data_IF_762848721187
#
_entry.id   IF_762848721187
#
_cell.length_a   1.000
_cell.length_b   1.000
_cell.length_c   1.000
_cell.angle_alpha   90.00
_cell.angle_beta   90.00
_cell.angle_gamma   90.00
#
_symmetry.space_group_name_H-M   'P 1'
#
loop_
_entity.id
_entity.type
_entity.pdbx_description
1 polymer ?
#
# COMPACT_ATOMS: atom_id res chain seq x y z
N UNK A 1 -8.96 36.03 11.71
CA UNK A 1 -9.57 36.08 10.11
C UNK A 1 -11.16 36.66 11.61
N UNK A 2 -11.51 37.56 11.16
CA UNK A 2 -12.60 38.25 11.60
C UNK A 2 -13.59 37.23 11.59
N UNK A 3 -14.89 36.98 12.58
CA UNK A 3 -15.67 36.46 12.76
C UNK A 3 -16.60 37.27 11.89
N UNK A 4 -16.97 36.68 10.57
CA UNK A 4 -18.27 37.19 9.76
C UNK A 4 -19.65 37.25 10.95
N UNK A 5 -19.96 37.66 10.74
CA UNK A 5 -21.72 37.42 11.65
C UNK A 5 -22.50 36.23 11.17
N UNK A 6 -22.44 35.12 11.93
CA UNK A 6 -23.09 33.87 11.10
C UNK A 6 -24.30 34.08 10.94
N UNK A 7 -24.66 33.77 9.64
CA UNK A 7 -26.06 34.45 9.18
C UNK A 7 -26.90 33.38 9.63
N UNK A 8 -26.62 31.76 10.01
CA UNK A 8 -27.13 30.80 10.25
C UNK A 8 -26.88 30.03 11.88
N UNK A 9 -27.43 29.77 12.43
CA UNK A 9 -27.14 28.99 13.71
C UNK A 9 -26.38 27.42 13.67
N UNK A 10 -26.62 26.98 12.51
CA UNK A 10 -25.38 25.93 12.38
C UNK A 10 -23.85 26.20 12.73
N UNK A 11 -23.27 25.08 13.85
CA UNK A 11 -22.24 25.69 13.57
C UNK A 11 -20.95 25.13 12.64
N UNK A 12 -20.15 26.08 12.18
CA UNK A 12 -19.32 25.66 10.69
C UNK A 12 -18.07 24.79 11.27
N UNK A 13 -18.07 23.55 10.63
CA UNK A 13 -16.68 23.77 10.23
C UNK A 13 -15.34 24.21 10.49
N UNK A 14 -14.61 23.65 11.37
CA UNK A 14 -13.17 23.99 11.46
C UNK A 14 -12.14 23.13 11.02
N UNK A 15 -10.84 23.75 10.88
CA UNK A 15 -9.34 23.37 10.77
C UNK A 15 -8.63 23.68 11.79
N UNK A 16 -8.11 22.15 12.60
CA UNK A 16 -6.98 22.81 13.36
C UNK A 16 -5.52 21.81 12.87
N UNK A 17 -5.10 22.17 13.97
CA UNK A 17 -3.73 20.98 14.06
C UNK A 17 -3.43 19.73 13.87
N UNK A 18 -4.92 19.32 14.11
CA UNK A 18 -5.40 17.73 14.42
C UNK A 18 -5.93 17.42 12.98
N UNK A 19 -6.34 18.64 12.15
CA UNK A 19 -6.98 18.20 10.84
C UNK A 19 -8.52 18.67 10.88
N UNK A 20 -9.15 18.56 9.75
CA UNK A 20 -10.48 19.08 9.63
C UNK A 20 -11.62 18.23 10.42
N UNK A 21 -11.93 19.32 11.25
CA UNK A 21 -13.56 18.79 12.45
C UNK A 21 -14.70 19.23 11.84
N UNK A 22 -16.00 18.07 11.29
CA UNK A 22 -17.20 18.70 11.40
C UNK A 22 -17.85 18.60 12.60
N UNK A 23 -19.06 19.32 12.39
CA UNK A 23 -20.24 19.23 14.04
C UNK A 23 -20.49 18.29 13.86
N UNK A 24 -20.97 17.74 14.60
CA UNK A 24 -21.86 16.56 15.38
C UNK A 24 -23.53 16.94 14.10
N UNK A 25 -24.23 15.73 13.73
CA UNK A 25 -24.89 16.08 13.08
C UNK A 25 -26.23 16.39 13.97
N UNK A 26 -26.23 16.00 15.25
CA UNK A 26 -26.99 16.73 16.45
C UNK A 26 -27.23 18.29 16.29
N UNK A 27 -25.89 18.61 16.26
CA UNK A 27 -25.65 20.02 16.45
C UNK A 27 -26.14 20.72 15.21
N UNK A 28 -25.49 20.23 13.88
CA UNK A 28 -26.59 20.73 12.96
C UNK A 28 -27.83 20.65 12.76
N UNK A 29 -28.57 19.49 13.36
CA UNK A 29 -29.76 19.59 13.37
C UNK A 29 -30.42 20.98 14.31
N UNK A 30 -30.30 20.75 15.33
CA UNK A 30 -30.47 21.54 16.22
C UNK A 30 -30.38 23.21 15.66
N UNK A 31 -29.26 23.63 14.98
CA UNK A 31 -29.33 25.08 14.29
C UNK A 31 -29.97 25.12 13.29
N UNK A 32 -30.12 23.94 12.08
CA UNK A 32 -31.38 24.22 11.48
C UNK A 32 -32.56 24.31 12.08
N UNK A 33 -32.79 23.92 12.83
CA UNK A 33 -34.53 24.05 13.65
C UNK A 33 -34.40 25.78 14.36
N UNK A 34 -33.27 25.96 14.86
CA UNK A 34 -33.60 27.19 15.58
C UNK A 34 -33.36 28.05 14.18
N UNK A 35 -32.88 28.18 13.03
CA UNK A 35 -33.19 28.70 11.92
C UNK A 35 -34.41 29.07 11.25
N UNK A 36 -34.61 27.84 11.33
CA UNK A 36 -36.59 27.53 10.80
C UNK A 36 -37.54 27.83 11.67
N UNK A 37 -37.01 28.16 12.98
CA UNK A 37 -38.42 28.67 13.96
C UNK A 37 -38.13 29.97 13.97
N UNK A 38 -36.58 30.71 13.68
CA UNK A 38 -36.83 31.91 13.94
C UNK A 38 -37.23 32.87 12.36
N UNK A 39 -37.22 31.87 10.82
CA UNK A 39 -37.59 32.53 10.24
C UNK A 39 -39.33 32.41 10.04
N UNK A 40 -39.75 31.63 11.04
CA UNK A 40 -41.45 31.12 10.87
C UNK A 40 -41.92 32.22 12.18
N UNK A 41 -41.32 33.38 12.86
CA UNK A 41 -41.54 34.22 13.92
C UNK A 41 -41.61 33.29 15.15
N UNK A 42 -40.75 32.30 15.60
CA UNK A 42 -41.20 31.50 16.89
C UNK A 42 -42.31 30.73 16.57
N UNK A 43 -42.45 29.70 17.91
CA UNK A 43 -42.93 28.56 18.60
C UNK A 43 -43.79 27.58 17.55
N UNK A 44 -42.27 27.17 16.92
CA UNK A 44 -43.03 26.23 15.65
C UNK A 44 -43.06 24.90 16.30
N UNK A 45 -43.56 24.13 15.81
CA UNK A 45 -43.82 22.28 16.54
C UNK A 45 -41.83 21.50 15.97
N UNK A 46 -40.97 21.81 16.58
CA UNK A 46 -39.68 20.95 15.82
C UNK A 46 -39.98 19.47 15.83
N UNK A 47 -40.63 18.94 15.66
CA UNK A 47 -41.13 17.42 15.45
C UNK A 47 -40.66 16.69 14.11
N UNK A 48 -40.05 16.07 14.43
CA UNK A 48 -39.46 15.53 12.55
C UNK A 48 -40.77 14.67 12.19
N UNK A 49 -41.49 14.53 12.84
CA UNK A 49 -43.02 14.05 11.83
C UNK A 49 -43.74 15.53 11.55
N UNK A 50 -43.17 16.67 11.68
CA UNK A 50 -43.79 17.85 10.89
C UNK A 50 -43.33 18.21 9.69
N UNK A 51 -43.86 19.02 8.52
CA UNK A 51 -42.98 19.39 7.49
C UNK A 51 -42.12 20.30 7.84
N UNK A 52 -42.01 20.92 8.70
CA UNK A 52 -40.56 22.18 8.98
C UNK A 52 -39.55 20.98 9.97
N UNK A 53 -40.13 20.07 10.58
CA UNK A 53 -39.58 19.38 11.20
C UNK A 53 -38.73 18.35 9.45
N UNK A 54 -39.37 17.83 9.02
CA UNK A 54 -39.32 16.54 7.48
C UNK A 54 -37.83 18.04 7.03
N UNK A 55 -37.99 19.19 7.00
CA UNK A 55 -37.18 20.14 6.22
C UNK A 55 -35.99 20.21 6.72
N UNK A 56 -36.01 20.22 8.20
CA UNK A 56 -34.50 20.55 8.82
C UNK A 56 -34.02 18.82 9.01
N UNK A 57 -34.45 18.32 8.71
CA UNK A 57 -33.51 16.97 8.84
C UNK A 57 -33.41 17.10 7.09
N UNK A 58 -34.09 16.83 6.13
CA UNK A 58 -33.29 17.10 4.70
C UNK A 58 -32.00 18.30 4.77
N UNK A 59 -32.08 19.30 5.65
CA UNK A 59 -31.05 20.23 5.48
C UNK A 59 -30.15 19.62 6.18
N UNK A 60 -30.55 18.77 7.61
CA UNK A 60 -29.28 18.15 8.12
C UNK A 60 -28.40 16.95 7.01
N UNK A 61 -29.10 16.75 6.38
CA UNK A 61 -28.56 15.54 5.62
C UNK A 61 -27.54 16.40 4.71
N UNK A 62 -28.02 17.44 4.05
CA UNK A 62 -27.65 18.10 2.61
C UNK A 62 -26.05 18.63 3.46
N UNK A 63 -26.36 18.91 4.79
CA UNK A 63 -25.13 19.73 5.13
C UNK A 63 -24.07 18.63 5.94
N UNK A 64 -24.50 17.57 6.10
CA UNK A 64 -23.66 16.00 6.47
C UNK A 64 -22.55 15.68 5.64
N UNK A 65 -23.75 15.50 4.40
CA UNK A 65 -23.19 15.36 2.86
C UNK A 65 -22.20 16.13 2.64
N UNK A 66 -21.78 17.61 2.76
CA UNK A 66 -21.16 18.54 2.33
C UNK A 66 -20.01 18.31 2.68
N UNK A 67 -19.85 18.02 4.67
CA UNK A 67 -19.33 18.44 5.06
C UNK A 67 -18.38 16.88 4.55
N UNK A 68 -18.74 15.75 4.94
CA UNK A 68 -18.15 14.58 4.77
C UNK A 68 -17.91 14.30 2.89
N UNK A 69 -17.72 15.21 2.19
CA UNK A 69 -17.17 15.56 0.92
C UNK A 69 -16.20 16.08 1.10
N UNK A 70 -16.30 17.54 2.05
CA UNK A 70 -15.08 17.92 2.42
C UNK A 70 -13.72 17.14 3.54
N UNK A 71 -14.66 16.40 4.30
CA UNK A 71 -13.34 15.71 4.68
C UNK A 71 -12.84 14.84 4.07
N UNK A 72 -13.54 14.02 2.98
CA UNK A 72 -12.90 13.15 2.12
C UNK A 72 -11.93 14.39 0.98
N UNK A 73 -11.99 15.53 0.64
CA UNK A 73 -10.88 15.87 0.25
C UNK A 73 -10.19 16.65 0.59
N UNK A 74 -10.05 16.73 2.03
CA UNK A 74 -9.33 17.34 2.63
C UNK A 74 -7.93 15.82 3.26
N UNK A 75 -8.65 14.84 3.30
CA UNK A 75 -8.37 13.54 3.32
C UNK A 75 -6.84 13.16 2.65
N UNK A 76 -7.66 13.30 0.68
CA UNK A 76 -6.96 13.60 -0.45
C UNK A 76 -5.74 14.38 -0.65
N UNK A 77 -5.62 14.92 0.31
CA UNK A 77 -4.56 15.82 -0.07
C UNK A 77 -3.11 15.32 1.19
N UNK A 78 -3.47 14.00 2.05
CA UNK A 78 -2.43 13.54 2.68
C UNK A 78 -2.03 12.39 2.13
N UNK A 79 -0.95 12.06 1.24
CA UNK A 79 0.01 11.44 0.63
C UNK A 79 -0.62 9.64 1.77
N UNK A 80 -0.69 9.61 2.68
CA UNK A 80 -0.97 8.26 3.71
C UNK A 80 -2.35 8.27 3.27
N UNK A 81 -3.42 9.24 3.26
CA UNK A 81 -4.74 8.84 3.37
C UNK A 81 -5.41 8.98 1.90
N UNK A 82 -4.64 9.35 1.03
CA UNK A 82 -5.29 9.49 -0.35
C UNK A 82 -5.26 8.97 -1.57
N UNK A 83 -6.63 7.95 -1.74
CA UNK A 83 -6.77 7.23 -2.17
C UNK A 83 -7.47 7.62 -4.14
N UNK A 84 -7.63 6.12 -5.07
CA UNK A 84 -7.87 6.83 -6.43
C UNK A 84 -7.02 7.91 -7.06
N UNK A 85 -7.98 8.96 -7.98
CA UNK A 85 -7.41 9.80 -8.75
C UNK A 85 -6.58 11.12 -7.74
N UNK A 86 -7.24 11.12 -6.23
CA UNK A 86 -6.37 12.01 -5.51
C UNK A 86 -4.42 11.67 -5.27
N UNK A 87 -4.26 10.06 -5.07
CA UNK A 87 -3.06 9.84 -4.93
C UNK A 87 -2.44 9.88 -5.89
N UNK A 88 -3.06 9.86 -7.06
CA UNK A 88 -2.41 9.81 -8.61
C UNK A 88 -2.19 11.29 -8.72
N UNK A 89 -2.53 12.39 -8.30
CA UNK A 89 -2.71 13.94 -8.61
C UNK A 89 -1.60 13.60 -7.86
N UNK A 90 -1.11 13.35 -6.67
CA UNK A 90 -0.08 13.58 -5.72
C UNK A 90 1.01 12.80 -6.34
N UNK A 91 1.18 11.57 -7.03
CA UNK A 91 2.38 10.74 -7.95
C UNK A 91 2.61 11.83 -8.63
N UNK A 92 2.01 12.52 -9.81
CA UNK A 92 2.32 13.08 -11.09
C UNK A 92 3.01 14.44 -10.45
N UNK A 93 3.50 15.20 -9.02
CA UNK A 93 4.13 15.94 -8.95
C UNK A 93 5.40 15.58 -8.61
N UNK A 94 5.75 13.84 -8.32
CA UNK A 94 7.12 13.47 -8.18
C UNK A 94 7.15 12.79 -9.53
N UNK A 95 6.64 13.21 -10.99
CA UNK A 95 6.77 12.18 -12.29
C UNK A 95 6.15 11.12 -12.58
N UNK A 96 5.47 11.09 -11.42
CA UNK A 96 4.93 8.96 -10.94
C UNK A 96 3.45 9.12 -12.06
N UNK A 97 3.23 8.12 -12.06
CA UNK A 97 2.27 7.59 -12.69
C UNK A 97 2.04 5.64 -11.97
N UNK A 98 0.76 5.39 -12.06
CA UNK A 98 0.36 4.01 -11.40
C UNK A 98 0.87 3.27 -12.54
N UNK A 99 1.39 1.82 -12.06
CA UNK A 99 1.31 0.78 -13.13
C UNK A 99 -0.04 -0.17 -12.77
N UNK A 100 -0.12 -0.61 -13.79
CA UNK A 100 -1.42 -1.34 -14.25
C UNK A 100 -1.49 -2.33 -12.99
N UNK A 101 -2.40 -2.39 -12.40
CA UNK A 101 -2.82 -3.10 -10.85
C UNK A 101 -2.10 -2.56 -9.81
N UNK A 102 -1.25 -1.90 -9.97
CA UNK A 102 -0.70 -1.34 -8.68
C UNK A 102 -1.84 -0.89 -7.20
N UNK A 103 -1.59 -1.47 -6.27
CA UNK A 103 -2.54 -0.93 -5.22
C UNK A 103 -2.03 0.52 -4.36
N UNK A 104 -2.96 0.83 -3.89
CA UNK A 104 -3.06 2.01 -3.11
C UNK A 104 -1.67 2.14 -2.16
N UNK A 105 -1.05 0.72 -1.30
CA UNK A 105 0.07 0.83 -0.43
C UNK A 105 1.59 0.87 -1.26
N UNK A 106 1.34 -0.28 -2.10
CA UNK A 106 2.64 -0.28 -3.28
C UNK A 106 2.97 1.35 -4.22
N UNK A 107 1.96 1.99 -4.43
CA UNK A 107 2.21 2.74 -5.45
C UNK A 107 2.31 4.06 -4.34
N UNK A 108 2.16 3.97 -3.07
CA UNK A 108 2.39 5.30 -1.63
C UNK A 108 3.94 4.63 -1.54
N UNK A 109 4.53 3.58 -0.79
CA UNK A 109 5.82 2.92 -0.72
C UNK A 109 6.71 3.42 -2.10
N UNK A 110 6.24 2.92 -3.47
CA UNK A 110 7.16 3.49 -4.36
C UNK A 110 7.40 4.96 -4.58
N UNK A 111 6.38 5.85 -4.12
CA UNK A 111 6.18 7.06 -4.06
C UNK A 111 7.30 7.55 -3.14
N UNK A 112 7.15 7.30 -1.44
CA UNK A 112 8.30 7.37 -0.49
C UNK A 112 9.62 7.37 -1.19
N UNK A 113 9.88 5.85 -2.08
CA UNK A 113 11.04 5.51 -2.55
C UNK A 113 11.32 6.29 -3.55
N UNK A 114 10.31 7.19 -4.02
CA UNK A 114 10.92 7.66 -5.75
C UNK A 114 11.33 9.37 -5.13
N UNK A 115 10.80 9.89 -3.83
CA UNK A 115 11.53 11.08 -3.42
C UNK A 115 12.96 10.74 -2.85
N UNK A 116 13.25 9.58 -1.93
CA UNK A 116 14.64 8.96 -1.59
C UNK A 116 15.65 8.76 -3.18
N UNK A 117 15.08 8.37 -3.65
CA UNK A 117 15.78 7.99 -5.15
C UNK A 117 16.41 9.26 -5.92
N UNK A 118 16.15 10.23 -5.58
CA UNK A 118 16.86 11.37 -5.94
C UNK A 118 17.91 12.02 -4.87
N UNK A 119 17.77 11.06 -4.01
CA UNK A 119 19.58 11.13 -2.66
C UNK A 119 20.57 10.57 -3.69
N UNK A 120 21.32 9.59 -3.35
CA UNK A 120 22.36 9.28 -3.16
C UNK A 120 23.31 8.94 -2.66
N UNK A 121 23.87 7.72 -2.36
CA UNK A 121 24.42 6.78 -1.58
C UNK A 121 23.51 6.20 -0.32
N UNK A 122 22.52 5.82 -0.49
CA UNK A 122 22.08 5.16 0.52
C UNK A 122 21.00 4.01 0.26
N UNK A 123 20.66 2.86 0.45
CA UNK A 123 20.33 1.50 0.26
C UNK A 123 18.75 2.03 -0.27
N UNK A 124 17.88 3.42 0.62
CA UNK A 124 16.65 3.63 -0.17
C UNK A 124 16.60 4.52 -1.26
N UNK A 125 18.00 5.11 -1.48
CA UNK A 125 18.33 5.68 -3.43
C UNK A 125 18.55 4.75 -4.32
N UNK A 126 19.17 3.68 -4.34
CA UNK A 126 19.19 2.77 -4.73
C UNK A 126 17.85 1.65 -5.21
N UNK A 127 17.27 1.38 -4.11
CA UNK A 127 16.10 0.56 -4.40
C UNK A 127 15.37 1.11 -4.91
N UNK A 128 14.80 2.78 -4.42
CA UNK A 128 14.05 3.74 -5.34
C UNK A 128 14.30 3.65 -6.90
N UNK A 129 15.76 3.84 -7.09
CA UNK A 129 15.77 4.08 -8.82
C UNK A 129 16.11 2.47 -9.35
N UNK A 130 16.23 1.32 -9.01
CA UNK A 130 15.56 -0.04 -8.81
C UNK A 130 13.76 -0.02 -9.27
N UNK A 131 13.24 0.18 -8.35
CA UNK A 131 11.78 -0.04 -8.63
C UNK A 131 11.56 0.85 -9.91
N UNK A 132 11.93 2.23 -10.21
CA UNK A 132 11.43 3.12 -11.38
C UNK A 132 11.85 2.52 -12.12
N UNK A 133 12.74 1.58 -12.18
CA UNK A 133 12.88 0.57 -14.10
C UNK A 133 11.95 -0.10 -14.38
N UNK A 134 11.57 -0.18 -15.65
CA UNK A 134 10.52 -1.01 -16.45
C UNK A 134 10.81 -2.59 -16.18
N UNK A 135 9.66 -2.89 -16.01
CA UNK A 135 9.86 -4.81 -15.56
C UNK A 135 10.29 -4.74 -14.72
N UNK A 136 10.68 -3.99 -13.47
CA UNK A 136 10.97 -4.46 -12.59
C UNK A 136 9.78 -4.45 -11.57
N UNK A 137 10.01 -5.67 -10.75
CA UNK A 137 8.47 -6.02 -10.53
C UNK A 137 8.77 -5.77 -8.73
N UNK A 138 9.69 -6.13 -8.19
CA UNK A 138 10.56 -5.89 -6.99
C UNK A 138 11.73 -5.83 -6.28
N UNK A 139 12.25 -5.13 -5.46
CA UNK A 139 13.96 -5.04 -5.23
C UNK A 139 13.92 -5.11 -3.62
N UNK A 140 15.08 -5.18 -3.06
CA UNK A 140 14.98 -5.41 -1.60
C UNK A 140 16.99 -4.75 -1.97
N UNK A 141 17.70 -4.39 -1.11
CA UNK A 141 18.50 -3.74 -0.80
C UNK A 141 19.03 -3.50 0.49
N UNK A 142 20.02 -4.10 0.83
CA UNK A 142 20.75 -4.27 2.35
C UNK A 142 22.14 -4.10 1.93
N UNK A 143 22.89 -2.82 2.85
CA UNK A 143 24.31 -3.24 3.24
C UNK A 143 24.93 -4.06 4.61
N UNK A 144 25.80 -4.38 4.62
CA UNK A 144 26.53 -5.06 5.63
C UNK A 144 27.77 -3.79 6.03
N UNK A 145 27.80 -3.03 6.97
CA UNK A 145 28.79 -1.79 7.57
C UNK A 145 30.07 -2.70 8.16
N UNK A 146 29.33 -4.06 8.08
CA UNK A 146 30.74 -4.25 9.13
C UNK A 146 31.81 -4.97 8.69
N UNK A 147 33.43 -5.19 9.20
CA UNK A 147 34.24 -5.73 8.66
C UNK A 147 34.25 -7.52 8.51
N UNK A 148 33.21 -8.33 8.90
CA UNK A 148 32.96 -9.66 8.52
C UNK A 148 31.69 -9.99 7.88
N UNK A 149 32.00 -10.81 7.61
CA UNK A 149 30.71 -11.57 6.74
C UNK A 149 29.56 -11.75 7.17
N UNK A 150 28.36 -11.50 7.25
CA UNK A 150 27.25 -11.04 8.28
C UNK A 150 25.81 -12.01 7.46
N UNK A 151 25.04 -12.74 8.09
CA UNK A 151 23.73 -13.48 7.48
C UNK A 151 22.78 -12.21 7.91
N UNK A 152 22.23 -11.72 6.89
CA UNK A 152 21.15 -10.69 6.60
C UNK A 152 20.24 -11.05 5.94
N UNK A 153 18.95 -11.13 6.81
CA UNK A 153 17.72 -12.23 6.17
C UNK A 153 17.22 -13.15 5.55
N UNK A 154 18.40 -14.24 6.18
CA UNK A 154 18.77 -15.33 5.90
C UNK A 154 20.11 -15.84 4.92
N UNK A 155 20.39 -14.90 4.30
CA UNK A 155 21.39 -14.58 3.11
C UNK A 155 22.97 -13.96 3.78
N UNK A 156 24.18 -14.98 3.24
CA UNK A 156 25.06 -14.02 3.82
C UNK A 156 25.66 -12.82 2.96
N UNK A 157 25.82 -12.03 3.59
CA UNK A 157 26.48 -10.33 2.88
C UNK A 157 27.59 -10.48 2.94
N UNK A 158 28.96 -10.56 2.12
CA UNK A 158 30.12 -9.94 2.91
C UNK A 158 30.60 -8.86 3.00
N UNK A 159 31.58 -8.27 4.27
CA UNK A 159 32.00 -7.76 5.05
C UNK A 159 32.07 -6.04 3.71
N UNK A 160 31.49 -4.89 4.06
CA UNK A 160 31.64 -4.12 3.33
C UNK A 160 30.73 -3.86 2.01
N UNK A 161 30.10 -4.68 2.13
CA UNK A 161 29.23 -4.83 0.43
C UNK A 161 27.70 -4.61 0.93
N UNK A 162 27.43 -4.28 -0.65
CA UNK A 162 25.61 -3.73 -0.74
C UNK A 162 24.91 -5.30 -1.40
N UNK A 163 24.16 -5.69 -1.06
CA UNK A 163 23.68 -6.58 -1.33
C UNK A 163 22.19 -6.36 -2.37
N UNK A 164 21.95 -6.35 -3.23
CA UNK A 164 21.13 -6.16 -3.96
C UNK A 164 20.12 -7.28 -4.81
N UNK A 165 18.75 -7.58 -4.84
CA UNK A 165 17.93 -8.43 -5.09
C UNK A 165 17.07 -7.59 -5.94
N UNK A 166 16.30 -8.08 -7.29
CA UNK A 166 15.79 -7.72 -7.95
C UNK A 166 15.09 -8.78 -8.89
N UNK A 167 13.80 -8.85 -8.60
CA UNK A 167 12.74 -9.86 -10.12
C UNK A 167 12.05 -8.56 -10.84
N UNK A 168 12.53 -9.24 -12.31
CA UNK A 168 12.19 -8.45 -13.54
C UNK A 168 13.22 -7.58 -13.94
N UNK A 169 13.02 -7.04 -14.67
CA UNK A 169 13.82 -5.62 -15.67
C UNK A 169 15.23 -6.73 -16.45
N UNK A 170 15.71 -5.16 -16.94
CA UNK A 170 17.08 -5.45 -18.20
C UNK A 170 18.21 -5.02 -17.15
N UNK A 171 19.28 -6.29 -17.52
CA UNK A 171 20.46 -6.35 -16.56
C UNK A 171 21.59 -4.91 -16.85
N UNK A 172 21.37 -4.34 -18.19
CA UNK A 172 22.00 -2.95 -18.20
C UNK A 172 21.71 -2.03 -17.32
N UNK A 173 20.28 -2.04 -17.47
CA UNK A 173 19.63 -0.86 -17.05
C UNK A 173 19.07 -1.06 -15.57
N UNK A 174 18.97 -2.24 -14.87
CA UNK A 174 19.92 -2.50 -12.96
C UNK A 174 21.20 -1.80 -12.89
N UNK A 175 22.17 -2.25 -13.60
CA UNK A 175 23.97 -2.12 -13.36
C UNK A 175 23.80 -0.43 -13.82
N UNK A 176 23.07 0.00 -14.67
CA UNK A 176 23.21 1.62 -14.49
C UNK A 176 23.24 2.22 -13.52
N UNK A 177 21.09 1.64 -12.75
CA UNK A 177 20.44 2.54 -11.84
C UNK A 177 21.69 2.62 -10.14
N UNK A 178 22.02 1.12 -10.00
CA UNK A 178 23.18 1.33 -9.45
C UNK A 178 24.49 2.16 -8.98
N UNK A 179 25.01 1.71 -10.68
CA UNK A 179 26.32 2.89 -10.91
C UNK A 179 25.88 3.91 -10.58
N UNK A 180 24.39 4.84 -11.01
CA UNK A 180 24.21 6.14 -10.90
C UNK A 180 23.67 6.20 -9.03
N UNK A 181 23.44 5.49 -8.53
CA UNK A 181 23.10 5.65 -6.86
C UNK A 181 23.88 5.20 -5.59
N UNK A 182 25.17 4.23 -5.86
CA UNK A 182 25.40 3.70 -4.91
C UNK A 182 26.86 4.25 -4.45
N UNK A 183 27.50 4.52 -3.63
CA UNK A 183 28.36 5.32 -3.18
C UNK A 183 29.60 4.85 -4.09
N UNK A 184 30.54 5.29 -4.12
CA UNK A 184 32.00 5.04 -4.77
C UNK A 184 32.57 4.51 -3.87
N UNK A 185 33.67 3.66 -4.30
CA UNK A 185 34.01 2.46 -3.71
C UNK A 185 33.62 1.22 -2.79
N UNK A 186 32.19 1.43 -2.82
CA UNK A 186 31.04 0.46 -2.40
C UNK A 186 31.24 -1.10 -3.11
N UNK A 187 31.53 -2.08 -2.80
CA UNK A 187 31.43 -3.21 -3.53
C UNK A 187 29.73 -3.75 -3.47
N UNK A 188 29.03 -4.54 -4.42
CA UNK A 188 28.05 -5.27 -4.56
C UNK A 188 28.46 -6.51 -4.44
N UNK A 189 27.16 -7.36 -3.96
CA UNK A 189 27.05 -8.47 -3.85
C UNK A 189 25.58 -9.71 -4.36
N UNK A 190 26.18 -10.76 -4.75
CA UNK A 190 24.62 -11.72 -5.37
C UNK A 190 25.74 -12.21 -6.81
N UNK A 191 24.60 -13.37 -7.06
CA UNK A 191 25.20 -14.50 -7.74
C UNK A 191 25.17 -13.80 -9.65
N UNK A 192 23.95 -12.87 -9.65
CA UNK A 192 24.35 -12.49 -10.93
C UNK A 192 25.51 -11.26 -11.59
N UNK A 193 25.99 -11.16 -12.27
CA UNK A 193 26.92 -10.13 -12.96
C UNK A 193 26.55 -9.21 -14.13
N UNK A 194 27.03 -7.60 -13.60
CA UNK A 194 26.46 -6.99 -15.13
C UNK A 194 28.08 -5.79 -15.17
N UNK A 195 27.81 -5.54 -16.36
CA UNK A 195 29.06 -4.42 -16.40
C UNK A 195 28.56 -3.87 -18.05
N UNK A 196 28.48 -2.20 -16.97
CA UNK A 196 28.03 -1.43 -17.55
C UNK A 196 29.29 -0.26 -17.75
N UNK A 197 28.85 0.45 -18.67
CA UNK A 197 29.49 1.64 -19.36
C UNK A 197 29.25 3.03 -19.02
N UNK A 198 29.76 3.86 -17.92
CA UNK A 198 29.40 4.91 -17.37
C UNK A 198 29.46 6.16 -18.87
N UNK A 199 27.54 6.46 -18.83
CA UNK A 199 27.19 7.05 -19.58
C UNK A 199 27.26 8.81 -19.82
N UNK A 200 28.16 9.19 -18.77
CA UNK A 200 28.76 10.06 -18.48
C UNK A 200 29.42 10.99 -19.89
N UNK A 201 28.12 12.37 -20.41
CA UNK A 201 29.15 12.59 -21.86
C UNK A 201 30.45 13.38 -21.63
N UNK A 202 30.82 13.60 -20.39
CA UNK A 202 32.15 14.09 -20.48
C UNK A 202 33.37 13.37 -20.95
N UNK A 203 33.02 12.11 -20.66
CA UNK A 203 33.77 11.14 -21.24
C UNK A 203 34.06 10.94 -23.12
N UNK A 204 32.99 11.37 -23.88
CA UNK A 204 32.62 11.13 -24.96
C UNK A 204 31.88 9.74 -25.70
N UNK A 205 31.81 9.44 -25.16
CA UNK A 205 31.35 7.36 -25.22
C UNK A 205 32.63 6.76 -24.54
N UNK A 206 33.38 6.86 -24.33
CA UNK A 206 35.11 6.50 -23.70
C UNK A 206 34.52 6.45 -22.17
N UNK A 207 33.59 6.51 -21.85
CA UNK A 207 33.36 6.14 -20.25
C UNK A 207 34.38 5.06 -19.25
N UNK A 208 35.05 4.54 -17.79
CA UNK A 208 35.30 3.53 -17.53
C UNK A 208 34.01 2.76 -17.82
N UNK A 209 34.31 1.19 -17.38
CA UNK A 209 33.30 0.28 -17.25
C UNK A 209 33.38 -0.29 -15.42
N UNK A 210 32.07 -0.96 -15.35
CA UNK A 210 32.03 -1.16 -13.86
C UNK A 210 30.99 -2.74 -14.20
N UNK A 211 31.67 -3.56 -12.67
CA UNK A 211 31.28 -4.66 -12.98
C UNK A 211 30.12 -4.72 -11.87
N UNK A 212 29.17 -4.96 -11.51
CA UNK A 212 28.19 -4.92 -10.21
C UNK A 212 27.57 -5.95 -10.33
N UNK A 213 27.77 -6.95 -9.10
CA UNK A 213 27.05 -8.16 -9.18
C UNK A 213 25.36 -7.82 -8.06
N UNK A 214 24.97 -8.39 -8.38
CA UNK A 214 23.21 -8.57 -8.00
C UNK A 214 22.58 -9.93 -7.62
N UNK A 215 21.71 -9.75 -7.36
CA UNK A 215 20.80 -11.53 -6.95
C UNK A 215 19.35 -11.07 -8.07
N UNK A 216 19.52 -12.08 -8.73
CA UNK A 216 18.42 -12.35 -9.42
C UNK A 216 17.39 -13.24 -8.16
N UNK A 217 16.34 -12.47 -8.12
CA UNK A 217 15.49 -12.88 -7.03
C UNK A 217 14.59 -14.68 -7.38
N UNK A 218 14.84 -15.05 -6.29
CA UNK A 218 14.14 -16.97 -6.81
C UNK A 218 12.71 -16.46 -6.95
N UNK A 219 11.96 -17.38 -7.39
CA UNK A 219 10.65 -17.44 -7.72
C UNK A 219 10.65 -18.64 -6.18
N UNK A 220 9.56 -18.35 -4.95
CA UNK A 220 9.00 -19.12 -3.87
C UNK A 220 8.13 -19.58 -3.63
N UNK A 221 7.28 -20.46 -4.20
CA UNK A 221 5.54 -20.82 -3.80
C UNK A 221 5.14 -20.64 -2.41
N UNK A 222 4.22 -20.18 -2.67
CA UNK A 222 3.39 -19.82 -1.33
C UNK A 222 2.13 -20.60 -1.19
N UNK A 223 1.96 -21.49 0.16
CA UNK A 223 0.97 -22.40 -0.01
C UNK A 223 -0.12 -21.99 1.23
N UNK A 224 -0.80 -21.86 1.08
CA UNK A 224 -2.44 -21.65 1.96
C UNK A 224 -3.00 -22.54 2.11
N UNK A 225 -3.28 -23.31 3.02
CA UNK A 225 -4.52 -24.00 3.62
C UNK A 225 -5.45 -23.04 4.44
N UNK A 226 -6.75 -22.71 3.95
CA UNK A 226 -7.79 -22.41 4.62
C UNK A 226 -8.76 -23.45 5.07
N UNK A 227 -9.13 -23.40 6.10
CA UNK A 227 -10.24 -24.34 6.97
C UNK A 227 -11.44 -23.45 7.45
N UNK A 228 -12.21 -23.78 6.68
CA UNK A 228 -13.69 -23.25 7.34
C UNK A 228 -14.47 -24.10 8.15
N UNK A 229 -15.45 -23.73 8.68
CA UNK A 229 -16.51 -24.68 9.28
C UNK A 229 -17.86 -25.22 7.98
N UNK A 230 -17.57 -26.37 8.29
CA UNK A 230 -18.83 -26.99 7.06
C UNK A 230 -20.35 -26.55 7.65
N UNK A 231 -21.24 -26.27 6.31
CA UNK A 231 -22.47 -25.99 6.69
C UNK A 231 -23.09 -25.88 5.27
N UNK A 232 -24.47 -26.15 4.89
CA UNK A 232 -25.28 -26.30 4.00
C UNK A 232 -25.53 -25.23 3.24
N UNK A 233 -24.83 -24.28 3.61
CA UNK A 233 -24.69 -22.56 3.35
C UNK A 233 -23.67 -22.32 2.28
N UNK A 234 -22.52 -23.42 2.70
CA UNK A 234 -20.94 -23.04 1.94
C UNK A 234 -21.59 -23.06 -0.01
N UNK A 235 -21.11 -21.57 -0.76
CA UNK A 235 -21.57 -22.23 -2.05
C UNK A 235 -20.63 -23.46 -2.49
N UNK A 236 -20.77 -24.21 -4.11
CA UNK A 236 -20.11 -25.10 -4.33
C UNK A 236 -18.78 -24.17 -4.84
N UNK A 237 -18.67 -22.90 -5.13
CA UNK A 237 -17.57 -21.59 -5.70
C UNK A 237 -16.90 -21.17 -4.74
N UNK A 238 -16.82 -22.01 -3.41
CA UNK A 238 -16.41 -21.50 -2.34
C UNK A 238 -15.04 -21.86 -2.30
N UNK A 239 -14.69 -22.06 -2.78
CA UNK A 239 -12.90 -22.54 -3.42
C UNK A 239 -12.75 -21.44 -4.08
N UNK A 240 -13.20 -21.28 -5.53
CA UNK A 240 -12.77 -19.93 -6.16
C UNK A 240 -12.86 -18.45 -5.58
N UNK A 241 -13.71 -18.46 -4.49
CA UNK A 241 -14.03 -16.95 -4.33
C UNK A 241 -12.79 -16.91 -3.12
N UNK A 242 -12.43 -17.84 -2.49
CA UNK A 242 -11.62 -17.51 -1.27
C UNK A 242 -9.90 -17.56 -2.00
N UNK A 243 -9.71 -18.40 -2.92
CA UNK A 243 -8.70 -18.30 -4.08
C UNK A 243 -8.74 -16.64 -4.13
N UNK A 244 -9.88 -16.36 -5.25
CA UNK A 244 -9.82 -14.62 -5.70
C UNK A 244 -9.16 -13.72 -4.16
N UNK A 245 -9.87 -13.97 -3.20
CA UNK A 245 -9.62 -13.15 -2.08
C UNK A 245 -8.53 -13.20 -1.83
N UNK A 246 -7.84 -14.30 -1.66
CA UNK A 246 -6.69 -14.92 -1.07
C UNK A 246 -5.40 -13.93 -1.95
N UNK A 247 -5.57 -14.06 -3.53
CA UNK A 247 -4.55 -13.35 -4.58
C UNK A 247 -4.92 -12.03 -4.42
N UNK A 248 -6.00 -11.72 -4.02
CA UNK A 248 -6.06 -9.98 -3.97
C UNK A 248 -5.35 -9.60 -3.19
N UNK A 249 -5.36 -10.12 -1.40
CA UNK A 249 -4.57 -9.47 -0.86
C UNK A 249 -3.49 -10.04 -1.04
N UNK A 250 -2.60 -11.08 -1.30
CA UNK A 250 -1.25 -11.87 -1.68
C UNK A 250 -0.64 -10.25 -2.85
N UNK A 251 -1.54 -10.14 -3.50
CA UNK A 251 -1.39 -8.89 -5.22
C UNK A 251 -1.04 -7.27 -4.48
N UNK A 252 -1.98 -6.94 -3.43
CA UNK A 252 -2.09 -6.24 -2.91
C UNK A 252 -3.33 -5.10 -3.41
N UNK A 253 -4.16 -6.31 -4.49
CA UNK A 253 -4.70 -5.33 -5.02
C UNK A 253 -6.67 -4.84 -4.17
N UNK A 254 -6.38 -5.53 -3.06
CA UNK A 254 -7.38 -5.18 -1.48
C UNK A 254 -7.30 -4.12 -1.41
N UNK A 255 -6.61 -3.28 -1.65
CA UNK A 255 -5.57 -1.95 -1.25
C UNK A 255 -5.08 -1.62 0.15
N UNK A 256 -4.44 -3.21 0.52
CA UNK A 256 -2.90 -3.45 1.09
C UNK A 256 -1.51 -3.30 0.84
N UNK A 257 -0.65 -3.65 1.07
CA UNK A 257 0.76 -4.14 0.96
C UNK A 257 0.29 -5.49 0.21
N UNK A 258 1.30 -5.54 -0.66
CA UNK A 258 1.51 -6.97 -1.64
C UNK A 258 2.28 -7.74 -0.83
N UNK A 259 3.20 -9.35 -0.80
CA UNK A 259 4.06 -9.71 -0.78
C UNK A 259 4.96 -9.12 -1.33
N UNK A 260 6.39 -9.32 -0.48
CA UNK A 260 7.50 -8.71 -1.66
C UNK A 260 8.57 -9.72 -1.01
N UNK A 261 9.89 -9.44 -1.68
CA UNK A 261 11.01 -10.08 -1.49
C UNK A 261 11.40 -9.52 -0.13
N UNK A 262 12.18 -10.65 0.61
CA UNK A 262 12.41 -10.54 2.04
C UNK A 262 11.37 -10.66 2.99
N UNK A 263 9.92 -10.79 2.85
CA UNK A 263 8.72 -10.82 3.20
C UNK A 263 8.95 -11.52 4.50
N UNK A 264 8.51 -11.37 5.66
CA UNK A 264 7.43 -12.23 6.56
C UNK A 264 6.19 -12.22 6.36
N UNK A 265 5.38 -12.99 6.11
CA UNK A 265 3.98 -13.27 5.73
C UNK A 265 3.52 -14.16 6.19
N UNK A 266 2.01 -13.23 7.33
CA UNK A 266 0.84 -13.37 8.17
C UNK A 266 -0.64 -14.43 7.46
N UNK A 267 -0.58 -15.17 7.82
CA UNK A 267 -1.89 -15.87 7.85
C UNK A 267 -2.71 -14.97 7.63
N UNK A 268 -3.01 -14.13 9.04
CA UNK A 268 -3.88 -13.27 9.71
C UNK A 268 -4.13 -12.00 8.50
N UNK A 269 -3.24 -12.16 7.72
CA UNK A 269 -3.19 -10.98 6.50
C UNK A 269 -4.95 -11.23 5.42
N UNK A 270 -4.84 -12.70 5.22
CA UNK A 270 -5.57 -13.46 4.37
C UNK A 270 -7.33 -13.34 5.23
N UNK A 271 -7.79 -13.27 6.32
CA UNK A 271 -8.51 -13.47 7.10
C UNK A 271 -10.03 -11.98 6.90
N UNK A 272 -9.37 -11.25 6.75
CA UNK A 272 -10.17 -10.06 6.18
C UNK A 272 -10.83 -10.04 4.97
N UNK A 273 -10.29 -10.33 3.76
CA UNK A 273 -10.60 -10.88 2.61
C UNK A 273 -11.51 -12.12 2.25
N UNK A 274 -11.42 -13.21 2.82
CA UNK A 274 -12.00 -14.24 3.16
C UNK A 274 -13.30 -13.87 4.21
N UNK A 275 -12.95 -13.23 5.22
CA UNK A 275 -14.50 -13.11 6.20
C UNK A 275 -15.33 -12.31 5.57
N UNK A 276 -15.07 -11.20 3.92
CA UNK A 276 -15.81 -10.26 3.14
C UNK A 276 -16.54 -10.91 2.70
N UNK A 277 -16.72 -12.05 2.12
CA UNK A 277 -17.29 -13.23 0.97
C UNK A 277 -18.43 -13.15 1.54
N UNK A 278 -18.69 -13.31 3.08
CA UNK A 278 -20.17 -13.38 3.06
C UNK A 278 -20.35 -14.44 4.79
N UNK A 279 -21.78 -14.70 4.95
CA UNK A 279 -21.69 -15.26 6.78
C UNK A 279 -21.49 -17.31 6.62
N UNK A 280 -21.20 -17.51 5.01
CA UNK A 280 -21.18 -18.19 5.37
C UNK A 280 -19.40 -19.04 4.83
N UNK A 281 -18.52 -18.08 5.02
CA UNK A 281 -17.34 -18.26 5.15
C UNK A 281 -16.70 -17.95 6.46
N UNK A 282 -16.87 -19.18 7.43
CA UNK A 282 -16.97 -18.71 8.87
C UNK A 282 -15.44 -20.05 9.38
N UNK A 283 -14.59 -18.81 9.13
CA UNK A 283 -13.11 -19.87 9.14
C UNK A 283 -12.68 -20.42 10.23
N UNK A 284 -12.18 -21.21 10.75
CA UNK A 284 -11.70 -21.86 11.66
C UNK A 284 -10.00 -21.69 11.87
N UNK A 285 -9.13 -22.21 11.20
CA UNK A 285 -7.80 -21.41 10.67
C UNK A 285 -7.59 -21.26 8.92
N UNK A 286 -6.22 -20.84 9.11
CA UNK A 286 -5.66 -20.96 7.84
C UNK A 286 -4.07 -20.63 7.76
N UNK A 287 -3.45 -21.68 7.80
CA UNK A 287 -2.11 -21.73 7.47
C UNK A 287 -1.36 -21.47 5.95
N UNK A 288 -0.04 -21.01 6.30
CA UNK A 288 0.60 -20.27 5.34
C UNK A 288 2.20 -20.94 5.82
N UNK A 289 2.93 -21.21 4.41
CA UNK A 289 4.16 -21.59 4.32
C UNK A 289 4.76 -21.83 3.13
N UNK A 290 6.06 -22.57 2.78
CA UNK A 290 6.64 -23.03 1.56
C UNK A 290 6.37 -24.37 1.08
N UNK A 291 5.88 -25.19 1.80
CA UNK A 291 5.58 -26.04 1.40
C UNK A 291 3.71 -26.97 1.31
N UNK A 292 3.40 -27.67 0.54
CA UNK A 292 2.14 -27.77 0.10
C UNK A 292 1.02 -28.27 1.48
N UNK A 293 1.72 -28.51 1.95
CA UNK A 293 0.79 -28.87 3.32
C UNK A 293 1.14 -27.63 4.49
N UNK A 294 1.26 -26.61 4.62
CA UNK A 294 1.54 -25.61 5.65
C UNK A 294 0.80 -25.83 6.32
N UNK A 295 1.79 -25.79 7.59
CA UNK A 295 0.92 -25.75 9.16
C UNK A 295 1.49 -24.62 9.98
N UNK A 296 2.14 -23.50 9.08
CA UNK A 296 2.36 -22.65 10.09
C UNK A 296 1.35 -21.24 9.89
N UNK A 297 1.81 -20.30 11.40
CA UNK A 297 0.76 -19.14 10.43
C UNK A 297 1.40 -17.71 10.44
N UNK A 298 3.17 -18.03 10.19
CA UNK A 298 3.71 -17.44 9.36
C UNK A 298 4.90 -18.12 8.53
N UNK A 299 5.23 -17.48 7.86
CA UNK A 299 6.29 -17.45 7.07
C UNK A 299 7.41 -16.48 6.65
N UNK A 300 8.64 -17.05 6.85
CA UNK A 300 10.21 -16.02 6.86
C UNK A 300 10.54 -16.34 5.31
N UNK A 301 10.28 -15.32 4.07
CA UNK A 301 11.68 -15.61 3.31
C UNK A 301 12.71 -14.71 3.18
N UNK A 302 13.68 -15.66 2.69
CA UNK A 302 15.20 -15.04 2.12
C UNK A 302 15.19 -13.64 1.59
N UNK A 303 16.30 -12.42 1.90
CA UNK A 303 16.25 -11.15 1.42
C UNK A 303 16.34 -11.33 -0.37
N UNK A 304 16.73 -12.86 -0.42
CA UNK A 304 17.11 -13.58 -2.21
C UNK A 304 15.83 -13.91 -2.80
N UNK A 305 14.91 -14.22 -2.55
CA UNK A 305 13.48 -15.19 -2.29
C UNK A 305 12.29 -14.21 -2.69
N UNK A 306 11.62 -14.36 -3.88
CA UNK A 306 10.29 -13.56 -4.11
C UNK A 306 9.19 -14.47 -4.00
N UNK A 307 8.06 -14.11 -3.09
CA UNK A 307 7.10 -14.77 -3.11
C UNK A 307 5.73 -14.71 -4.55
N UNK A 308 5.45 -16.17 -4.55
CA UNK A 308 4.67 -15.93 -5.69
C UNK A 308 3.33 -16.83 -5.52
N UNK A 309 2.37 -16.89 -5.98
CA UNK A 309 1.36 -17.38 -5.71
C UNK A 309 0.62 -18.20 -6.65
N UNK A 310 -0.01 -19.02 -6.75
CA UNK A 310 -1.44 -19.51 -7.45
C UNK A 310 -2.55 -20.16 -7.10
N UNK A 311 -3.76 -20.37 -8.08
CA UNK A 311 -4.95 -20.73 -7.41
C UNK A 311 -3.97 -22.26 -6.70
N UNK A 312 -3.58 -23.15 -7.58
CA UNK A 312 -3.39 -24.32 -7.04
C UNK A 312 -2.83 -24.56 -5.52
N UNK A 313 -2.04 -23.49 -5.39
CA UNK A 313 -1.19 -23.11 -4.13
C UNK A 313 -2.21 -23.16 -3.02
N UNK A 314 -3.50 -22.58 -3.01
CA UNK A 314 -4.29 -22.44 -2.21
C UNK A 314 -5.26 -23.83 -1.90
N UNK A 315 -5.81 -24.32 -0.93
CA UNK A 315 -6.41 -25.07 -0.27
C UNK A 315 -7.51 -24.79 0.18
N UNK A 316 -8.89 -26.15 -0.12
CA UNK A 316 -9.96 -25.04 0.97
C UNK A 316 -9.89 -26.64 1.98
N UNK A 317 -9.99 -26.57 3.06
CA UNK A 317 -10.53 -27.42 4.26
C UNK A 317 -11.99 -27.64 4.48
N UNK A 318 -12.96 -28.38 4.86
CA UNK A 318 -14.25 -28.45 5.62
C UNK A 318 -14.48 -29.02 7.00
N UNK A 319 -14.48 -28.52 8.03
CA UNK A 319 -14.74 -29.33 9.02
C UNK A 319 -15.88 -29.00 9.51
#
# INVERSE_FOLDING_TARGET
MSSSDATTSVPPCSMTVAGFIAPAETDILAGVQDDITAALGGNVNQSLTTPQGQLAMSETAIIGDCNDQLLALFNGFDPRNAIGRMQDALGYIYFMTRNQGEGRADFEARREATVEANSSGTNASILGALLNLPDVNDAYVVDNPTDTDTTIGGVTVPARRIFISVSGGAANEIGLAILQKKNPCSGTSGAASVTVQDPNAAYGGNGPTYTFNYQVASDTPIYLAVTIASSSSVPSTALSEIQTAVMAAFNGSDGGSRARIGAELFASRFYAGIAALGDWARIVEITIGTAAAPTGFTTQLTIGQRPVISAEYITLNLV
#
